data_IF_218515771732
#
_entry.id   IF_218515771732
#
_cell.length_a   1.000
_cell.length_b   1.000
_cell.length_c   1.000
_cell.angle_alpha   90.00
_cell.angle_beta   90.00
_cell.angle_gamma   90.00
#
_symmetry.space_group_name_H-M   'P 1'
#
loop_
_entity.id
_entity.type
_entity.pdbx_description
1 polymer ?
#
# COMPACT_ATOMS: atom_id res chain seq x y z
N UNK A 1 1.87 0.43 -18.40
CA UNK A 1 2.69 0.45 -17.04
C UNK A 1 2.88 -1.16 -16.77
N UNK A 2 3.57 -1.47 -15.36
CA UNK A 2 3.87 -2.88 -15.70
C UNK A 2 3.76 -3.51 -13.63
N UNK A 3 3.42 -4.30 -13.52
CA UNK A 3 3.64 -4.48 -11.91
C UNK A 3 4.83 -5.34 -11.87
N UNK A 4 6.18 -4.66 -11.21
CA UNK A 4 7.52 -5.37 -10.57
C UNK A 4 7.44 -6.18 -9.68
N UNK A 5 6.68 -6.09 -8.50
CA UNK A 5 6.84 -7.05 -7.62
C UNK A 5 7.03 -8.53 -7.72
N UNK A 6 7.47 -9.35 -7.02
CA UNK A 6 7.41 -11.07 -7.27
C UNK A 6 6.62 -11.77 -6.37
N UNK A 7 5.53 -10.79 -5.73
CA UNK A 7 4.05 -11.20 -4.99
C UNK A 7 4.94 -11.53 -3.55
N UNK A 8 3.91 -11.54 -2.42
CA UNK A 8 4.29 -11.82 -1.11
C UNK A 8 4.44 -13.09 -0.77
N UNK A 9 5.72 -13.14 -0.33
CA UNK A 9 6.34 -14.65 0.45
C UNK A 9 6.51 -13.97 1.97
N UNK A 10 6.29 -15.68 2.94
CA UNK A 10 6.37 -15.88 4.13
C UNK A 10 7.54 -14.65 4.31
N UNK A 11 7.14 -13.75 6.00
CA UNK A 11 7.86 -13.43 6.45
C UNK A 11 8.71 -14.23 7.41
N UNK A 12 10.46 -14.08 7.26
CA UNK A 12 10.73 -14.81 8.31
C UNK A 12 10.93 -14.36 9.84
N UNK A 13 10.01 -15.15 10.48
CA UNK A 13 10.18 -15.05 12.00
C UNK A 13 9.08 -14.74 12.66
N UNK A 14 7.76 -14.84 11.18
CA UNK A 14 6.57 -14.31 11.79
C UNK A 14 5.84 -15.66 11.05
N UNK A 15 4.10 -16.30 11.65
CA UNK A 15 3.83 -17.20 11.05
C UNK A 15 2.58 -17.09 10.00
N UNK A 16 2.16 -15.86 9.95
CA UNK A 16 1.11 -15.42 9.00
C UNK A 16 1.60 -14.00 8.22
N UNK A 17 2.45 -13.50 8.19
CA UNK A 17 2.67 -12.51 8.09
C UNK A 17 3.54 -12.01 6.48
N UNK A 18 3.20 -11.43 5.83
CA UNK A 18 4.40 -11.40 4.09
C UNK A 18 5.11 -10.92 3.84
N UNK A 19 6.12 -10.32 3.32
CA UNK A 19 7.14 -9.79 2.71
C UNK A 19 7.11 -10.01 1.21
N UNK A 20 6.55 -8.84 0.47
CA UNK A 20 6.96 -8.61 -0.80
C UNK A 20 8.29 -8.58 -1.50
N UNK A 21 8.85 -9.50 -2.20
CA UNK A 21 9.76 -9.65 -3.08
C UNK A 21 9.85 -9.24 -4.43
N UNK A 22 10.86 -9.18 -5.03
CA UNK A 22 11.64 -8.51 -6.18
C UNK A 22 12.39 -7.37 -6.10
N UNK A 23 13.02 -6.89 -5.89
CA UNK A 23 14.38 -6.44 -5.41
C UNK A 23 15.39 -6.47 -5.87
N UNK A 24 15.29 -7.87 -6.19
CA UNK A 24 16.77 -8.64 -6.85
C UNK A 24 16.66 -8.43 -8.37
N UNK A 25 17.71 -7.87 -9.09
CA UNK A 25 17.43 -7.10 -10.00
C UNK A 25 16.66 -6.39 -10.78
N UNK A 26 15.89 -5.36 -9.96
CA UNK A 26 15.15 -4.58 -9.99
C UNK A 26 15.89 -3.50 -11.06
N UNK A 27 16.93 -3.22 -11.15
CA UNK A 27 17.09 -2.50 -11.86
C UNK A 27 17.57 -2.27 -13.40
N UNK A 28 17.78 -3.58 -13.41
CA UNK A 28 17.78 -3.73 -15.03
C UNK A 28 16.63 -4.18 -15.39
N UNK A 29 15.70 -5.02 -14.79
CA UNK A 29 14.30 -5.46 -15.58
C UNK A 29 13.61 -3.78 -16.02
N UNK A 30 13.85 -3.01 -14.83
CA UNK A 30 13.13 -1.41 -15.20
C UNK A 30 13.78 -0.73 -16.31
N UNK A 31 15.20 -1.03 -16.54
CA UNK A 31 15.49 -0.40 -18.01
C UNK A 31 14.89 -1.09 -19.32
N UNK A 32 14.95 -2.33 -18.90
CA UNK A 32 14.41 -3.62 -19.70
C UNK A 32 12.73 -2.67 -19.91
N UNK A 33 11.95 -2.76 -19.15
CA UNK A 33 10.64 -2.30 -18.98
C UNK A 33 10.35 -0.61 -19.80
N UNK A 34 11.52 0.33 -19.40
CA UNK A 34 11.48 1.51 -19.97
C UNK A 34 11.61 1.60 -21.41
N UNK A 35 12.70 0.81 -21.97
CA UNK A 35 12.85 0.42 -23.24
C UNK A 35 11.73 0.03 -24.20
N UNK A 36 11.00 -1.04 -23.74
CA UNK A 36 9.49 -1.17 -24.18
C UNK A 36 7.94 -0.58 -23.92
N UNK A 37 8.58 0.85 -23.24
CA UNK A 37 7.77 2.04 -23.33
C UNK A 37 6.73 2.17 -21.87
N UNK A 38 6.94 1.25 -20.36
CA UNK A 38 6.60 1.42 -19.62
C UNK A 38 7.28 2.65 -19.02
N UNK A 39 6.26 3.93 -18.62
CA UNK A 39 6.01 5.13 -17.79
C UNK A 39 5.81 4.98 -16.83
N UNK A 40 5.09 3.60 -15.68
CA UNK A 40 5.42 3.97 -14.85
C UNK A 40 4.88 2.21 -14.02
N UNK A 41 5.01 2.02 -12.89
CA UNK A 41 4.92 0.99 -12.39
C UNK A 41 4.19 0.61 -10.91
N UNK A 42 4.25 -0.81 -10.85
CA UNK A 42 3.34 -1.22 -8.93
C UNK A 42 4.00 -1.86 -8.52
N UNK A 43 3.52 -1.36 -7.24
CA UNK A 43 4.23 -2.85 -6.23
C UNK A 43 3.38 -2.69 -4.64
N UNK A 44 2.72 -4.10 -5.14
CA UNK A 44 1.49 -4.07 -3.71
C UNK A 44 2.70 -4.90 -2.25
N UNK A 45 2.40 -4.14 -1.47
CA UNK A 45 2.54 -4.93 0.10
C UNK A 45 1.36 -4.75 0.60
N UNK A 46 1.46 -6.13 1.31
CA UNK A 46 -0.04 -6.53 1.98
C UNK A 46 0.36 -6.77 3.13
N UNK A 47 -0.94 -6.26 4.22
CA UNK A 47 -1.05 -6.25 5.94
C UNK A 47 -2.62 -6.58 6.21
N UNK A 48 -2.77 -7.84 6.92
CA UNK A 48 -3.14 -8.43 7.86
C UNK A 48 -4.13 -7.94 8.91
N UNK A 49 -5.09 -7.50 9.34
CA UNK A 49 -5.85 -7.40 10.52
C UNK A 49 -5.87 -8.72 11.63
N UNK A 50 -5.65 -8.75 12.34
CA UNK A 50 -5.63 -9.82 13.56
C UNK A 50 -5.34 -9.26 15.04
N UNK A 51 -5.86 -10.52 16.45
CA UNK A 51 -5.03 -9.87 17.26
C UNK A 51 -3.66 -9.11 17.71
N UNK A 52 -2.77 -9.62 17.10
CA UNK A 52 -1.57 -9.76 17.10
C UNK A 52 -0.38 -9.26 15.88
N UNK A 53 -1.18 -8.60 14.95
CA UNK A 53 -1.05 -8.36 13.56
C UNK A 53 -1.04 -6.75 12.78
N UNK A 54 -0.67 -6.44 12.32
CA UNK A 54 0.24 -6.12 11.74
C UNK A 54 1.30 -6.33 12.34
N UNK A 55 2.37 -6.62 12.71
CA UNK A 55 3.52 -6.63 13.55
C UNK A 55 4.45 -5.26 12.86
N UNK A 56 5.12 -5.14 13.99
CA UNK A 56 6.29 -3.87 13.33
C UNK A 56 7.25 -4.39 12.79
N UNK A 57 7.58 -5.48 12.55
CA UNK A 57 8.90 -6.40 11.65
C UNK A 57 7.73 -6.33 10.15
N UNK A 58 6.33 -6.39 10.09
CA UNK A 58 5.91 -6.43 9.17
C UNK A 58 5.58 -5.38 7.80
N UNK A 59 5.09 -4.12 9.14
CA UNK A 59 5.09 -2.77 8.54
C UNK A 59 7.01 -2.21 8.22
N UNK A 60 7.64 -2.19 8.84
CA UNK A 60 8.99 -1.46 8.70
C UNK A 60 9.22 -2.35 7.45
N UNK A 61 9.61 -3.98 7.13
CA UNK A 61 10.04 -4.39 6.01
C UNK A 61 9.53 -4.14 4.50
N UNK A 62 8.01 -4.45 4.97
CA UNK A 62 7.24 -3.93 3.48
C UNK A 62 7.47 -2.49 3.26
N UNK A 63 7.64 -1.57 4.43
CA UNK A 63 8.19 0.09 4.31
C UNK A 63 8.88 0.07 2.97
N UNK A 64 10.12 -0.66 3.76
CA UNK A 64 11.25 -0.27 2.99
C UNK A 64 11.20 -0.27 1.66
N UNK A 65 10.87 -1.97 1.65
CA UNK A 65 10.75 -2.64 0.15
C UNK A 65 10.31 -1.35 -0.72
N UNK A 66 9.13 -1.37 -0.30
CA UNK A 66 7.87 0.05 -0.90
C UNK A 66 8.98 1.02 -1.69
N UNK A 67 10.29 1.52 -0.56
CA UNK A 67 10.43 2.78 -0.47
C UNK A 67 12.14 2.59 -1.50
N UNK A 68 12.43 1.81 -1.78
CA UNK A 68 13.59 0.98 -2.21
C UNK A 68 13.20 1.11 -3.76
N UNK A 69 12.00 0.00 -3.78
CA UNK A 69 11.34 0.22 -4.87
C UNK A 69 11.47 1.43 -5.91
N UNK A 70 10.59 2.27 -5.00
CA UNK A 70 9.89 3.55 -5.66
C UNK A 70 11.09 4.74 -5.74
N UNK A 71 12.37 4.23 -5.64
CA UNK A 71 13.61 5.12 -5.42
C UNK A 71 14.36 4.37 -7.08
N UNK A 72 14.38 2.98 -7.00
CA UNK A 72 14.59 2.64 -8.47
C UNK A 72 13.82 2.77 -9.03
N UNK A 73 12.82 2.77 -9.31
CA UNK A 73 11.71 3.26 -10.45
C UNK A 73 11.95 4.67 -11.11
N UNK A 74 12.43 5.47 -9.80
CA UNK A 74 12.65 7.31 -10.13
C UNK A 74 13.61 7.09 -10.66
N UNK A 75 14.53 6.38 -10.61
CA UNK A 75 15.86 6.31 -11.18
C UNK A 75 16.13 6.29 -12.74
N UNK A 76 15.20 5.20 -13.05
CA UNK A 76 14.28 4.64 -14.24
C UNK A 76 13.78 5.65 -14.87
N UNK A 77 13.52 6.50 -14.37
CA UNK A 77 12.42 7.60 -14.83
C UNK A 77 11.06 6.92 -15.15
N UNK A 78 10.78 6.37 -14.26
CA UNK A 78 9.20 5.99 -14.68
C UNK A 78 8.58 6.36 -13.09
N UNK A 79 7.20 6.23 -12.52
CA UNK A 79 6.24 6.86 -11.86
C UNK A 79 6.04 5.68 -10.98
N UNK A 80 6.47 5.35 -9.64
CA UNK A 80 5.97 4.41 -8.68
C UNK A 80 4.19 4.51 -8.45
N UNK A 81 3.60 3.45 -8.25
CA UNK A 81 2.45 3.32 -7.44
C UNK A 81 3.02 2.79 -6.87
N UNK A 82 2.74 3.34 -5.18
CA UNK A 82 3.44 3.05 -4.37
C UNK A 82 1.71 1.90 -3.83
N UNK A 83 1.62 0.91 -3.11
CA UNK A 83 0.37 0.28 -3.05
C UNK A 83 0.43 -0.69 -1.42
N UNK A 84 0.72 0.36 -0.19
CA UNK A 84 0.77 -0.15 1.12
C UNK A 84 -0.80 -0.33 1.73
N UNK A 85 -1.45 -2.18 1.19
CA UNK A 85 -2.97 -2.86 1.31
C UNK A 85 -3.00 -3.03 2.75
N UNK A 86 -3.99 -2.37 3.51
CA UNK A 86 -4.71 -3.44 4.36
C UNK A 86 -5.69 -3.81 4.19
N UNK A 87 -5.50 -5.68 4.43
CA UNK A 87 -6.50 -6.16 3.87
C UNK A 87 -8.02 -6.15 4.69
N UNK A 88 -8.90 -6.53 3.76
CA UNK A 88 -9.92 -6.49 4.72
C UNK A 88 -10.71 -7.73 5.17
N UNK A 89 -9.83 -8.89 5.14
CA UNK A 89 -9.98 -10.29 5.53
C UNK A 89 -9.90 -9.78 7.15
N UNK A 90 -10.79 -11.01 8.00
CA UNK A 90 -10.96 -10.84 9.32
C UNK A 90 -12.21 -10.05 9.89
N UNK A 91 -12.30 -9.73 11.39
CA UNK A 91 -13.67 -9.63 11.94
C UNK A 91 -13.15 -8.16 12.64
N UNK A 92 -12.14 -7.42 12.01
CA UNK A 92 -11.58 -6.18 12.54
C UNK A 92 -12.72 -4.73 12.41
N UNK A 93 -12.82 -3.93 13.24
CA UNK A 93 -14.03 -2.87 13.20
C UNK A 93 -13.28 -1.69 12.32
N UNK A 94 -14.01 -0.95 11.92
CA UNK A 94 -13.51 0.13 10.52
C UNK A 94 -12.39 1.06 11.58
N UNK A 95 -12.49 1.35 12.93
CA UNK A 95 -11.30 2.00 13.95
C UNK A 95 -10.03 1.49 13.95
N UNK A 96 -10.13 -0.22 14.04
CA UNK A 96 -9.01 -1.01 13.95
C UNK A 96 -7.94 -0.96 11.89
N UNK A 97 -9.26 -1.16 11.16
CA UNK A 97 -8.60 -0.21 9.88
C UNK A 97 -7.90 0.97 9.90
N UNK A 98 -8.63 1.94 10.47
CA UNK A 98 -8.25 3.31 9.95
C UNK A 98 -6.51 3.27 11.34
N UNK A 99 -6.85 2.73 12.24
CA UNK A 99 -5.10 2.53 12.97
C UNK A 99 -4.40 1.99 12.13
N UNK A 100 -4.44 1.37 12.22
CA UNK A 100 -3.31 0.08 11.44
C UNK A 100 -3.14 0.91 9.77
N UNK A 101 -4.29 1.56 8.64
CA UNK A 101 -4.12 1.96 7.58
C UNK A 101 -2.86 3.67 8.45
N UNK A 102 -3.25 4.37 9.23
CA UNK A 102 -2.22 5.15 9.62
C UNK A 102 -0.94 5.13 9.97
N UNK A 103 -0.68 3.50 10.66
CA UNK A 103 0.63 3.33 11.14
C UNK A 103 1.35 2.64 9.85
N UNK A 104 0.63 2.27 9.08
CA UNK A 104 1.34 1.46 7.69
C UNK A 104 1.76 3.09 6.76
N UNK A 105 0.67 3.83 6.44
CA UNK A 105 0.86 4.90 5.77
C UNK A 105 2.33 5.66 6.40
N UNK A 106 2.41 5.95 7.87
CA UNK A 106 3.16 6.54 8.23
C UNK A 106 4.78 6.06 8.23
N UNK A 107 4.38 4.98 8.16
CA UNK A 107 6.05 4.42 8.43
C UNK A 107 6.19 3.97 6.71
N UNK A 108 5.75 4.00 5.67
CA UNK A 108 5.89 4.14 4.04
C UNK A 108 6.40 5.72 3.97
N UNK A 109 5.69 6.32 4.81
CA UNK A 109 6.20 8.20 3.93
C UNK A 109 7.66 8.25 4.70
N UNK A 110 7.62 8.00 6.06
CA UNK A 110 8.96 7.77 6.62
C UNK A 110 10.08 7.02 5.65
N UNK A 111 10.39 5.93 5.14
CA UNK A 111 10.74 5.53 4.51
C UNK A 111 11.21 5.93 2.93
N UNK A 112 9.95 6.39 2.66
CA UNK A 112 10.45 6.90 1.40
C UNK A 112 11.29 8.11 1.16
N UNK A 113 11.01 9.56 2.19
CA UNK A 113 11.95 10.41 2.69
C UNK A 113 12.99 9.68 2.93
N UNK A 114 13.04 8.61 3.34
CA UNK A 114 14.56 8.42 3.69
C UNK A 114 15.52 7.54 3.04
N UNK A 115 14.81 6.74 1.78
CA UNK A 115 14.75 6.41 0.32
C UNK A 115 15.19 7.98 -0.64
N UNK A 116 15.02 8.87 -0.16
CA UNK A 116 15.12 9.94 -0.89
C UNK A 116 13.91 9.69 -2.34
N UNK A 117 13.01 9.30 -2.15
CA UNK A 117 11.89 9.43 -3.10
C UNK A 117 11.75 10.57 -3.43
N UNK A 118 10.95 11.75 -4.55
CA UNK A 118 10.38 12.45 -4.67
C UNK A 118 8.37 12.35 -4.66
N UNK A 119 8.48 12.61 -3.38
CA UNK A 119 6.70 12.34 -3.16
C UNK A 119 5.93 12.94 -4.74
N UNK A 120 6.55 13.75 -5.38
CA UNK A 120 5.49 14.62 -6.73
C UNK A 120 5.70 13.80 -7.65
N UNK A 121 6.62 13.12 -7.89
CA UNK A 121 6.92 11.46 -8.78
C UNK A 121 5.81 10.94 -8.53
N UNK A 122 5.55 10.41 -7.29
CA UNK A 122 4.62 9.08 -6.95
C UNK A 122 2.91 9.22 -6.97
N UNK A 123 2.40 7.94 -6.93
CA UNK A 123 1.52 7.67 -6.77
C UNK A 123 0.70 7.13 -6.15
N UNK A 124 0.07 7.12 -4.84
CA UNK A 124 -0.83 6.18 -3.93
C UNK A 124 -1.71 5.73 -4.72
N UNK A 125 -1.53 4.04 -3.86
CA UNK A 125 -2.79 3.15 -3.87
C UNK A 125 -2.92 2.49 -2.96
N UNK A 126 -3.83 3.30 -2.06
CA UNK A 126 -4.25 2.86 -0.81
C UNK A 126 -5.33 2.08 -0.12
N UNK A 127 -5.86 1.10 0.26
CA UNK A 127 -6.87 0.67 0.72
C UNK A 127 -8.17 2.01 1.07
N UNK A 128 -8.95 1.63 1.12
CA UNK A 128 -10.74 2.43 2.03
C UNK A 128 -10.43 2.10 3.40
N UNK A 129 -10.84 2.75 3.94
CA UNK A 129 -11.18 2.34 5.50
C UNK A 129 -12.20 1.94 6.09
N UNK A 130 -12.59 0.51 5.77
CA UNK A 130 -13.43 -0.49 6.05
C UNK A 130 -13.14 -1.48 7.18
N UNK A 131 -14.72 -2.06 7.63
CA UNK A 131 -14.20 -2.71 8.69
C UNK A 131 -13.99 -4.34 8.00
N UNK A 132 -13.76 -5.39 8.34
CA UNK A 132 -13.43 -6.75 8.14
C UNK A 132 -14.79 -7.72 7.34
N UNK A 133 -14.24 -8.32 6.38
CA UNK A 133 -15.37 -9.03 5.89
C UNK A 133 -16.44 -10.13 6.70
N UNK A 134 -15.86 -10.43 8.01
CA UNK A 134 -16.29 -11.01 8.97
C UNK A 134 -17.00 -9.92 10.23
N UNK A 135 -16.76 -8.93 10.09
CA UNK A 135 -17.08 -7.98 11.05
C UNK A 135 -18.70 -7.88 11.43
N UNK A 136 -19.34 -7.77 12.45
CA UNK A 136 -20.76 -7.85 12.35
C UNK A 136 -21.08 -6.28 12.53
N UNK A 137 -20.55 -5.71 12.57
CA UNK A 137 -21.09 -3.95 12.70
C UNK A 137 -20.41 -3.44 11.17
N UNK A 138 -21.20 -3.05 9.98
CA UNK A 138 -21.45 -2.67 8.90
C UNK A 138 -21.12 -1.65 8.85
N UNK A 139 -20.44 -1.00 8.65
CA UNK A 139 -20.25 0.70 8.24
C UNK A 139 -20.85 0.78 6.58
N UNK A 140 -21.62 1.87 6.68
CA UNK A 140 -21.88 2.93 5.46
C UNK A 140 -21.59 3.73 4.49
N UNK A 141 -21.81 3.32 3.26
CA UNK A 141 -20.93 4.54 2.80
C UNK A 141 -20.43 5.25 3.11
N UNK A 142 -21.18 6.30 3.42
CA UNK A 142 -20.53 8.14 4.08
C UNK A 142 -19.49 8.12 4.96
N UNK A 143 -20.01 6.81 6.14
CA UNK A 143 -18.50 6.88 7.09
C UNK A 143 -17.66 6.30 6.52
N UNK A 144 -17.23 5.03 5.80
CA UNK A 144 -16.55 4.36 5.12
C UNK A 144 -15.83 5.80 3.95
N UNK A 145 -16.35 6.36 3.58
CA UNK A 145 -15.75 7.63 2.58
C UNK A 145 -15.39 8.85 3.51
N UNK A 146 -15.99 9.07 4.75
CA UNK A 146 -15.47 10.35 6.02
C UNK A 146 -13.74 9.69 6.25
N UNK A 147 -14.02 8.59 7.20
CA UNK A 147 -12.83 7.59 7.72
C UNK A 147 -11.68 7.64 6.56
N UNK A 148 -11.90 7.23 5.62
CA UNK A 148 -11.38 7.16 4.58
C UNK A 148 -10.24 8.20 4.17
N UNK A 149 -11.55 9.13 4.13
CA UNK A 149 -10.53 10.81 3.92
C UNK A 149 -9.80 11.50 5.16
N UNK A 150 -10.61 11.08 6.29
CA UNK A 150 -9.96 11.78 7.67
C UNK A 150 -8.43 10.89 7.53
N UNK A 151 -8.42 9.49 6.98
CA UNK A 151 -7.53 9.17 7.61
C UNK A 151 -5.74 9.45 6.28
N UNK A 152 -6.88 9.60 4.90
CA UNK A 152 -5.87 10.00 4.56
C UNK A 152 -5.53 11.91 3.75
N UNK A 153 -6.10 12.54 4.27
CA UNK A 153 -5.69 13.90 4.92
C UNK A 153 -4.14 13.80 5.67
N UNK A 154 -4.41 12.76 6.98
CA UNK A 154 -3.71 13.11 7.99
C UNK A 154 -2.64 12.22 7.89
N UNK A 155 -2.24 11.56 6.93
CA UNK A 155 -1.21 11.09 6.93
C UNK A 155 -0.35 10.47 5.42
N UNK A 156 -0.88 11.51 4.36
CA UNK A 156 -0.42 11.52 3.04
C UNK A 156 0.27 12.73 3.44
N UNK A 157 1.72 13.19 3.02
CA UNK A 157 2.05 14.46 2.09
C UNK A 157 0.98 15.28 1.28
N UNK A 158 0.83 16.50 1.08
CA UNK A 158 -0.03 17.11 0.73
C UNK A 158 1.06 17.47 -0.78
N UNK A 159 2.01 16.72 -1.19
CA UNK A 159 3.14 17.20 -2.48
C UNK A 159 2.56 15.74 -3.20
N UNK A 160 2.04 14.50 -2.62
CA UNK A 160 1.71 13.57 -3.35
C UNK A 160 0.71 13.95 -4.31
N UNK A 161 0.80 13.78 -6.16
CA UNK A 161 -0.29 14.23 -6.80
C UNK A 161 -1.33 13.33 -7.18
N UNK A 162 -1.33 12.24 -6.50
CA UNK A 162 -2.41 11.14 -7.02
C UNK A 162 -2.58 10.39 -5.80
N UNK A 163 -3.93 9.89 -5.78
CA UNK A 163 -4.37 8.93 -5.06
C UNK A 163 -5.26 7.78 -5.96
N UNK A 164 -5.21 6.51 -6.35
CA UNK A 164 -5.71 5.91 -7.18
C UNK A 164 -6.57 4.62 -6.45
N UNK A 165 -7.40 4.74 -5.71
CA UNK A 165 -8.23 3.36 -4.71
C UNK A 165 -8.10 2.34 -5.10
N UNK A 166 -7.98 1.05 -4.81
CA UNK A 166 -7.89 -0.56 -5.06
C UNK A 166 -9.32 -0.95 -4.43
N UNK A 167 -9.98 -1.95 -5.06
CA UNK A 167 -11.31 -2.17 -4.65
C UNK A 167 -11.36 -2.81 -3.22
N UNK A 168 -10.32 -3.39 -2.83
CA UNK A 168 -9.71 -4.27 -1.24
C UNK A 168 -10.79 -5.04 -1.25
N UNK A 169 -11.15 -6.16 -2.16
CA UNK A 169 -12.29 -6.98 -1.94
C UNK A 169 -13.44 -6.63 -1.69
N UNK A 170 -14.14 -5.48 -1.68
CA UNK A 170 -15.31 -5.13 -2.48
C UNK A 170 -16.00 -5.41 -3.47
N UNK A 171 -17.61 -5.54 -3.42
CA UNK A 171 -18.15 -5.43 -4.49
C UNK A 171 -17.66 -4.79 -5.87
N UNK A 172 -17.92 -4.51 -7.08
CA UNK A 172 -17.79 -3.67 -7.45
C UNK A 172 -18.31 -2.35 -7.78
N UNK A 173 -19.62 -2.38 -7.20
CA UNK A 173 -21.03 -1.22 -6.65
C UNK A 173 -20.09 -0.79 -5.76
N UNK A 174 -19.85 -1.58 -4.74
CA UNK A 174 -19.04 -1.28 -3.42
C UNK A 174 -18.39 -0.31 -3.11
N UNK A 175 -17.19 -0.41 -4.11
CA UNK A 175 -16.28 -0.07 -4.15
C UNK A 175 -16.19 1.00 -4.99
N UNK A 176 -17.47 1.64 -5.91
CA UNK A 176 -17.40 2.73 -6.83
C UNK A 176 -18.19 3.62 -5.88
N UNK A 177 -18.90 3.11 -5.02
CA UNK A 177 -20.31 3.82 -3.96
C UNK A 177 -19.40 4.50 -2.50
N UNK A 178 -18.18 4.02 -2.02
CA UNK A 178 -17.63 4.33 -1.36
C UNK A 178 -16.59 4.97 -1.14
#
# INVERSE_FOLDING_TARGET
GIKVDKGAKQLAGSTDETITEGLDGLRERLKEYYDLGARFTKWRAVYKINKNFPSAQSIKSNAHALARYAALVQEAKMVPIVEPEVLMDGDHNIMQCYKVTTDVLNECYNELELQKVDLKGTVLKPNMIIPGSECKDKSNASEIAKKTMECLKKNVPSNVPGIAFLSGGQSEIESTRN
#
